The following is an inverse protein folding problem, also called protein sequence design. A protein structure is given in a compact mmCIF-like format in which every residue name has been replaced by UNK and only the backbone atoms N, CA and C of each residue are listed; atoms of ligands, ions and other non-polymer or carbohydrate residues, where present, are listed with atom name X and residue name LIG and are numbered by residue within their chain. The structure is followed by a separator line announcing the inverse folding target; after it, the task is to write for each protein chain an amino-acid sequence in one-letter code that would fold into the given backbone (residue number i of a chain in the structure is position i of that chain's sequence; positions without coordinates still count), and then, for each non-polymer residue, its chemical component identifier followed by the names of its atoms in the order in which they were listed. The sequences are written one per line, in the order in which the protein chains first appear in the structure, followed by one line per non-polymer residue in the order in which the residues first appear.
data_IF_281893699655
#
_entry.id   IF_281893699655
#
_cell.length_a   1.000
_cell.length_b   1.000
_cell.length_c   1.000
_cell.angle_alpha   90.00
_cell.angle_beta   90.00
_cell.angle_gamma   90.00
#
_symmetry.space_group_name_H-M   'P 1'
#
loop_
_entity.id
_entity.type
_entity.pdbx_description
1 polymer ?
#
# COMPACT_ATOMS: atom_id res chain seq x y z
N UNK A 1 11.03 -9.32 -5.01
CA UNK A 1 10.84 -7.77 -4.08
C UNK A 1 9.83 -8.11 -3.02
N UNK A 2 9.92 -7.92 -2.09
CA UNK A 2 8.85 -7.84 -0.81
C UNK A 2 8.17 -6.57 -0.54
N UNK A 3 6.93 -6.51 0.54
CA UNK A 3 6.11 -5.84 0.48
C UNK A 3 6.96 -3.92 1.76
N UNK A 4 7.95 -4.74 2.22
CA UNK A 4 8.70 -3.75 2.83
C UNK A 4 9.49 -2.85 1.56
N UNK A 5 10.19 -3.75 0.41
CA UNK A 5 11.45 -3.19 0.04
C UNK A 5 10.21 -2.39 -1.38
N UNK A 6 9.30 -2.46 -1.67
CA UNK A 6 8.24 -1.61 -2.42
C UNK A 6 7.88 -0.23 -1.77
N UNK A 7 8.03 -0.66 0.25
CA UNK A 7 7.29 0.72 0.35
C UNK A 7 8.56 1.68 0.20
N UNK A 8 9.48 0.97 0.44
CA UNK A 8 11.00 1.68 0.73
C UNK A 8 11.05 2.73 -0.46
N UNK A 9 11.42 1.91 -1.26
CA UNK A 9 11.10 2.60 -2.74
C UNK A 9 10.17 3.18 -2.85
N UNK A 10 9.05 3.59 -2.91
CA UNK A 10 7.93 4.55 -2.72
C UNK A 10 8.17 5.90 -1.75
N UNK A 11 8.84 5.38 -0.68
CA UNK A 11 9.24 6.19 0.14
C UNK A 11 10.13 7.47 -0.30
N UNK A 12 11.26 6.78 -1.14
CA UNK A 12 11.98 7.42 -1.68
C UNK A 12 11.62 8.35 -2.67
N UNK A 13 10.56 7.70 -3.59
CA UNK A 13 10.01 8.48 -4.80
C UNK A 13 8.89 9.28 -4.59
N UNK A 14 8.59 9.49 -2.88
CA UNK A 14 7.70 10.41 -2.75
C UNK A 14 8.24 11.99 -1.65
N UNK A 15 9.92 11.87 -1.80
CA UNK A 15 10.85 12.70 -1.22
C UNK A 15 9.83 14.57 -1.58
N UNK A 16 10.04 14.60 -2.37
CA UNK A 16 9.52 15.81 -3.49
C UNK A 16 8.00 16.44 -3.22
N UNK A 17 6.86 15.36 -2.59
CA UNK A 17 6.06 15.20 -2.29
C UNK A 17 5.33 16.11 -1.05
N UNK A 18 4.50 16.82 -1.42
CA UNK A 18 3.71 17.85 -0.33
C UNK A 18 3.71 16.92 0.95
N UNK A 19 3.83 17.35 2.48
CA UNK A 19 3.86 16.71 3.77
C UNK A 19 2.59 15.73 3.69
N UNK A 20 1.31 16.27 3.08
CA UNK A 20 0.32 15.95 3.50
C UNK A 20 -0.02 14.46 2.16
N UNK A 21 0.95 14.66 1.42
CA UNK A 21 0.84 13.29 0.10
C UNK A 21 1.67 12.36 1.18
N UNK A 22 2.94 12.99 1.56
CA UNK A 22 3.55 11.47 2.61
C UNK A 22 2.54 11.18 3.28
N UNK A 23 2.10 12.00 4.55
CA UNK A 23 1.38 11.25 5.42
C UNK A 23 0.69 10.21 5.14
N UNK A 24 -0.55 11.28 3.70
CA UNK A 24 -1.26 9.43 3.52
C UNK A 24 -1.12 8.13 3.04
N UNK A 25 0.24 8.25 2.65
CA UNK A 25 0.99 7.25 1.84
C UNK A 25 1.68 6.54 3.08
N UNK A 26 2.05 7.13 3.96
CA UNK A 26 2.79 6.62 5.17
C UNK A 26 1.67 5.93 5.85
N UNK A 27 0.52 6.50 6.22
CA UNK A 27 -0.94 6.11 7.07
C UNK A 27 -1.62 4.84 6.30
N UNK A 28 -1.44 4.44 5.27
CA UNK A 28 -1.49 3.18 4.13
C UNK A 28 -0.80 2.06 4.55
N UNK A 29 0.78 2.57 3.95
CA UNK A 29 1.81 1.84 4.36
C UNK A 29 1.58 1.25 6.11
N UNK A 30 1.87 2.02 6.64
CA UNK A 30 1.06 1.36 8.42
C UNK A 30 0.73 0.39 8.53
N UNK A 31 -0.80 1.09 7.62
CA UNK A 31 -2.08 -0.32 8.07
C UNK A 31 -1.68 -1.14 7.45
N UNK A 32 -1.76 -1.20 6.03
CA UNK A 32 -0.81 -2.50 5.45
C UNK A 32 0.11 -3.69 6.46
N UNK A 33 1.19 -3.19 6.47
CA UNK A 33 2.56 -3.64 6.87
C UNK A 33 1.90 -3.94 9.12
N UNK A 34 0.94 -3.61 9.32
CA UNK A 34 -0.03 -4.19 10.39
C UNK A 34 -0.32 -5.44 10.17
N UNK A 35 -0.80 -6.00 9.02
CA UNK A 35 -2.27 -7.01 8.18
C UNK A 35 -0.81 -7.80 7.61
N UNK A 36 0.38 -7.61 7.50
CA UNK A 36 1.16 -8.09 6.08
C UNK A 36 2.51 -7.81 6.46
N UNK A 37 3.27 -9.08 7.13
CA UNK A 37 4.82 -8.61 7.47
C UNK A 37 5.64 -7.99 6.55
N UNK A 38 6.91 -7.31 6.43
CA UNK A 38 7.16 -6.45 6.06
C UNK A 38 8.12 -7.60 4.72
N UNK A 39 8.44 -8.63 5.14
CA UNK A 39 8.89 -9.56 4.07
C UNK A 39 8.06 -10.82 3.28
N UNK A 40 6.69 -10.13 3.09
CA UNK A 40 6.11 -10.52 2.62
C UNK A 40 6.39 -10.40 1.08
N UNK A 41 6.57 -11.67 0.58
CA UNK A 41 6.35 -11.34 -1.22
C UNK A 41 5.41 -10.77 -1.86
N UNK A 42 6.06 -9.89 -2.47
CA UNK A 42 4.42 -9.31 -2.99
C UNK A 42 3.81 -10.43 -4.37
N UNK A 43 4.45 -11.44 -4.83
CA UNK A 43 3.30 -12.26 -5.76
C UNK A 43 2.55 -13.13 -4.03
N UNK A 44 2.71 -13.00 -3.21
CA UNK A 44 1.79 -13.34 -1.84
C UNK A 44 1.28 -12.31 -1.44
N UNK A 45 1.44 -11.16 -1.78
CA UNK A 45 0.23 -9.88 -1.68
C UNK A 45 -1.20 -9.97 -2.33
N UNK A 46 -1.91 -10.15 -1.67
CA UNK A 46 -3.62 -10.10 -2.22
C UNK A 46 -4.11 -8.96 -1.93
N UNK A 47 -4.12 -8.09 -2.74
CA UNK A 47 -5.03 -6.80 -2.44
C UNK A 47 -6.67 -7.33 -2.28
N UNK A 48 -7.12 -8.27 -2.71
CA UNK A 48 -8.30 -8.92 -2.59
C UNK A 48 -8.95 -9.45 -0.92
N UNK A 49 -8.10 -9.96 -0.31
CA UNK A 49 -7.61 -10.02 1.38
C UNK A 49 -7.59 -9.21 1.94
N UNK A 50 -6.47 -7.71 1.27
CA UNK A 50 -6.44 -6.17 2.15
C UNK A 50 -7.69 -5.84 1.85
N UNK A 51 -8.77 -6.09 0.60
CA UNK A 51 -9.59 -5.06 0.88
C UNK A 51 -10.81 -5.65 1.96
N UNK A 52 -11.49 -6.90 2.21
CA UNK A 52 -11.92 -7.45 3.02
C UNK A 52 -11.35 -7.01 4.30
N UNK A 53 -10.28 -7.26 4.43
CA UNK A 53 -9.33 -7.02 5.94
C UNK A 53 -10.27 -5.41 6.42
N UNK A 54 -9.91 -4.29 5.55
CA UNK A 54 -9.97 -3.37 5.35
C UNK A 54 -11.73 -2.98 5.60
N UNK A 55 -12.26 -3.18 5.12
CA UNK A 55 -14.24 -3.74 5.38
C UNK A 55 -14.37 -3.85 6.08
N UNK A 56 -13.72 -5.11 6.91
CA UNK A 56 -13.93 -5.62 7.82
C UNK A 56 -13.28 -4.90 9.37
N UNK A 57 -12.53 -4.57 9.11
CA UNK A 57 -12.56 -3.25 10.32
C UNK A 57 -13.08 -1.51 10.21
N UNK A 58 -14.21 -1.81 9.45
CA UNK A 58 -14.94 -0.64 9.41
C UNK A 58 -14.85 0.23 8.47
N UNK A 59 -13.82 0.51 8.13
CA UNK A 59 -13.55 1.21 6.80
C UNK A 59 -14.68 1.74 5.79
N UNK A 60 -14.84 2.82 5.55
CA UNK A 60 -16.43 2.94 4.17
C UNK A 60 -15.29 2.40 2.71
N UNK A 61 -16.43 1.68 2.23
CA UNK A 61 -16.06 1.26 0.99
C UNK A 61 -15.33 1.96 -0.34
N UNK A 62 -15.76 3.51 0.43
CA UNK A 62 -14.77 4.25 -0.74
C UNK A 62 -13.13 4.41 -0.62
N UNK A 63 -13.42 4.55 0.94
CA UNK A 63 -11.98 4.60 1.20
C UNK A 63 -11.28 3.44 1.00
N UNK A 64 -11.66 2.10 1.24
CA UNK A 64 -10.94 0.63 0.78
C UNK A 64 -10.85 0.99 -0.51
N UNK A 65 -12.10 1.14 -1.70
CA UNK A 65 -11.56 1.51 -2.67
C UNK A 65 -10.42 2.05 -3.50
N UNK A 66 -10.27 3.35 -2.66
CA UNK A 66 -8.62 4.65 -2.91
C UNK A 66 -7.97 3.85 -2.40
N UNK A 67 -7.91 2.41 -1.42
CA UNK A 67 -6.17 2.60 -0.91
C UNK A 67 -6.48 1.05 -1.95
N UNK A 68 -7.09 0.34 -1.99
CA UNK A 68 -7.09 -0.74 -3.77
C UNK A 68 -6.58 0.04 -4.42
N UNK A 69 -6.40 0.85 -5.06
CA UNK A 69 -6.58 1.73 -6.17
C UNK A 69 -5.07 2.15 -6.73
N UNK A 70 -4.59 2.68 -4.62
CA UNK A 70 -3.43 3.09 -4.81
C UNK A 70 -2.24 2.21 -5.03
N UNK A 71 -2.72 1.36 -4.15
CA UNK A 71 -1.65 -0.42 -4.16
C UNK A 71 -1.63 -1.04 -5.40
N UNK A 72 -2.78 -0.64 -6.65
CA UNK A 72 -2.54 -1.41 -7.67
C UNK A 72 -1.84 -0.51 -9.00
N UNK A 73 -2.50 0.63 -8.76
CA UNK A 73 -1.08 2.09 -8.93
C UNK A 73 0.52 1.58 -8.62
N UNK A 74 0.77 1.63 -7.79
CA UNK A 74 2.38 1.54 -7.12
C UNK A 74 2.41 0.22 -7.70
N UNK A 75 1.94 -1.21 -7.41
CA UNK A 75 2.10 -2.47 -8.23
C UNK A 75 2.28 -2.24 -9.86
N UNK A 76 1.73 -1.49 -10.60
CA UNK A 76 2.05 -1.85 -11.74
C UNK A 76 3.01 -0.86 -12.47
N UNK A 77 3.39 0.04 -11.91
CA UNK A 77 4.74 0.82 -11.60
C UNK A 77 6.16 0.31 -11.44
N UNK A 78 5.95 -1.04 -10.91
CA UNK A 78 7.10 -1.55 -10.73
C UNK A 78 7.58 -2.96 -11.21
N UNK A 79 6.17 -3.20 -11.67
CA UNK A 79 6.36 -4.51 -12.94
C UNK A 79 6.84 -3.83 -14.19
N UNK A 80 7.15 -2.70 -14.09
CA UNK A 80 7.68 -2.09 -15.66
C UNK A 80 9.21 -1.99 -15.59
N UNK A 81 9.53 -2.49 -15.21
CA UNK A 81 11.21 -2.76 -14.93
C UNK A 81 11.98 -3.88 -15.47
#
# INVERSE_FOLDING_TARGET
MTLGEIVDQHRLRLSDESVGVRRSWEEMFRYTLRQYPKDTPLEAFDLVSLAKRLAASGMQDQIVAGYIKRWQTLLAQTSTC
#
